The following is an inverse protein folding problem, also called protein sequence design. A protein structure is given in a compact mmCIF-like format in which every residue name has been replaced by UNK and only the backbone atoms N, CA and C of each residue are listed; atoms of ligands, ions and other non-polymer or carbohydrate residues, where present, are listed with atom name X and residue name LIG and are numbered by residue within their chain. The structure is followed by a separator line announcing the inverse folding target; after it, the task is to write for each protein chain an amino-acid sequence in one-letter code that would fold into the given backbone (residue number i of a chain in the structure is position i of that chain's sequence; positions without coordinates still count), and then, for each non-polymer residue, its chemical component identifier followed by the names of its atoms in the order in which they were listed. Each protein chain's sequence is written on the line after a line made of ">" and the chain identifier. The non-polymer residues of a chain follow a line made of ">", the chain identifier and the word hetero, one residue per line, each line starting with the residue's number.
data_IF_227947869080
#
_entry.id   IF_227947869080
#
_cell.length_a   1.000
_cell.length_b   1.000
_cell.length_c   1.000
_cell.angle_alpha   90.00
_cell.angle_beta   90.00
_cell.angle_gamma   90.00
#
_symmetry.space_group_name_H-M   'P 1'
#
loop_
_entity.id
_entity.type
_entity.pdbx_description
1 polymer ?
#
# COMPACT_ATOMS: atom_id res chain seq x y z
N UNK A 1 16.25 41.31 -38.03
CA UNK A 1 16.80 41.79 -37.14
C UNK A 1 15.55 41.46 -36.07
N UNK A 2 15.78 40.16 -35.65
CA UNK A 2 15.00 39.61 -34.79
C UNK A 2 14.97 40.29 -33.11
N UNK A 3 13.57 40.04 -32.98
CA UNK A 3 13.70 39.81 -30.98
C UNK A 3 11.81 38.99 -31.06
N UNK A 4 11.80 37.94 -31.50
CA UNK A 4 11.03 36.90 -31.09
C UNK A 4 11.01 36.72 -29.29
N UNK A 5 9.95 37.66 -28.88
CA UNK A 5 10.06 37.45 -27.53
C UNK A 5 9.87 35.93 -27.13
N UNK A 6 10.49 35.52 -26.52
CA UNK A 6 10.53 34.08 -25.67
C UNK A 6 9.43 34.34 -24.37
N UNK A 7 8.54 33.61 -24.50
CA UNK A 7 7.39 34.13 -23.52
C UNK A 7 7.51 32.59 -23.03
N UNK A 8 8.27 32.08 -22.60
CA UNK A 8 8.60 31.08 -21.30
C UNK A 8 7.42 31.20 -20.55
N UNK A 9 6.04 31.04 -20.37
CA UNK A 9 5.28 30.41 -19.57
C UNK A 9 6.32 29.30 -18.68
N UNK A 10 6.44 29.59 -17.80
CA UNK A 10 6.91 28.18 -16.76
C UNK A 10 5.15 27.77 -16.51
N UNK A 11 4.26 27.05 -17.04
CA UNK A 11 3.07 26.49 -16.33
C UNK A 11 3.54 25.28 -16.05
N UNK A 12 3.83 25.80 -14.24
CA UNK A 12 3.89 25.05 -13.29
C UNK A 12 3.68 23.50 -13.25
N UNK A 13 3.99 22.44 -13.42
CA UNK A 13 3.56 21.24 -13.56
C UNK A 13 2.22 21.23 -11.88
N UNK A 14 0.79 20.55 -12.66
CA UNK A 14 0.39 20.30 -11.52
C UNK A 14 0.51 20.00 -10.19
N UNK A 15 1.28 19.05 -10.02
CA UNK A 15 2.16 18.83 -8.58
C UNK A 15 2.91 20.46 -8.12
N UNK A 16 3.18 21.26 -8.87
CA UNK A 16 4.30 22.32 -7.92
C UNK A 16 3.04 23.07 -7.54
N UNK A 17 1.55 23.30 -8.14
CA UNK A 17 0.64 24.02 -8.24
C UNK A 17 -0.25 23.71 -6.45
N UNK A 18 -0.41 22.00 -6.56
CA UNK A 18 -0.55 21.52 -5.48
C UNK A 18 0.56 21.33 -4.29
N UNK A 19 1.78 21.64 -4.18
CA UNK A 19 2.31 21.76 -3.62
C UNK A 19 2.53 23.11 -2.82
N UNK A 20 2.03 24.06 -3.42
CA UNK A 20 2.47 25.30 -3.36
C UNK A 20 1.83 25.35 -2.59
N UNK A 21 0.32 25.48 -2.70
CA UNK A 21 -1.12 25.54 -2.04
C UNK A 21 -1.00 24.72 -0.21
N UNK A 22 -0.52 23.31 -0.38
CA UNK A 22 -0.38 22.96 1.00
C UNK A 22 0.65 23.70 1.40
N UNK A 23 1.53 24.16 1.11
CA UNK A 23 2.65 24.60 2.00
C UNK A 23 2.31 26.02 2.18
N UNK A 24 1.69 26.42 1.73
CA UNK A 24 1.30 27.99 1.82
C UNK A 24 0.13 28.07 3.48
N UNK A 25 -0.49 27.15 2.84
CA UNK A 25 -1.90 26.84 3.98
C UNK A 25 -1.05 26.13 5.15
N UNK A 26 -0.22 25.13 5.32
CA UNK A 26 0.39 25.25 6.64
C UNK A 26 0.92 26.49 7.31
N UNK A 27 1.66 27.16 6.92
CA UNK A 27 2.02 28.08 7.58
C UNK A 27 1.27 29.38 7.45
N UNK A 28 0.26 29.43 7.06
CA UNK A 28 -0.84 30.74 7.42
C UNK A 28 -2.02 30.52 8.27
N UNK A 29 -2.51 29.36 8.27
CA UNK A 29 -3.17 28.91 8.60
C UNK A 29 -3.41 27.30 9.01
N UNK A 30 -2.76 26.92 9.96
CA UNK A 30 -2.77 25.47 10.67
C UNK A 30 -3.60 24.72 10.65
N UNK A 31 -4.62 25.44 11.35
CA UNK A 31 -6.29 25.04 11.51
C UNK A 31 -6.96 24.23 10.61
N UNK A 32 -6.89 25.31 8.95
CA UNK A 32 -7.55 25.12 8.25
C UNK A 32 -6.73 24.00 7.08
N UNK A 33 -5.41 24.08 7.78
CA UNK A 33 -4.80 23.13 6.97
C UNK A 33 -4.92 21.61 7.45
N UNK A 34 -4.98 21.11 8.43
CA UNK A 34 -5.66 19.70 9.58
C UNK A 34 -7.26 19.48 8.74
N UNK A 35 -7.58 20.57 8.85
CA UNK A 35 -9.08 20.20 8.57
C UNK A 35 -9.26 19.64 7.06
N UNK A 36 -8.40 20.66 6.11
CA UNK A 36 -8.10 19.83 4.97
C UNK A 36 -7.53 18.63 4.49
N UNK A 37 -6.62 18.36 5.40
CA UNK A 37 -5.53 17.39 5.30
C UNK A 37 -6.92 15.98 5.37
N UNK A 38 -7.45 15.70 6.81
CA UNK A 38 -8.50 15.12 7.60
C UNK A 38 -9.67 15.00 6.09
N UNK A 39 -10.34 16.02 5.42
CA UNK A 39 -11.12 15.97 4.42
C UNK A 39 -10.05 14.86 3.21
N UNK A 40 -9.11 15.44 2.75
CA UNK A 40 -8.75 14.67 1.66
C UNK A 40 -8.21 13.39 1.86
N UNK A 41 -7.84 12.99 2.86
CA UNK A 41 -7.99 10.99 3.58
C UNK A 41 -9.00 10.50 3.29
N UNK A 42 -9.86 11.47 4.13
CA UNK A 42 -11.46 10.91 4.19
C UNK A 42 -11.81 10.51 3.05
N UNK A 43 -11.82 11.24 1.86
CA UNK A 43 -11.74 11.37 0.40
C UNK A 43 -11.74 9.66 -0.12
N UNK A 44 -10.35 9.68 0.23
CA UNK A 44 -9.17 8.70 -0.49
C UNK A 44 -10.04 7.11 0.36
N UNK A 45 -10.48 7.20 1.52
CA UNK A 45 -10.99 6.25 2.48
C UNK A 45 -12.64 5.54 1.68
N UNK A 46 -12.91 6.99 1.59
CA UNK A 46 -14.52 6.66 1.21
C UNK A 46 -14.50 6.09 0.08
N UNK A 47 -13.43 6.58 -1.19
CA UNK A 47 -13.53 5.73 -1.96
C UNK A 47 -12.75 4.66 -2.45
N UNK A 48 -12.65 3.84 -1.40
CA UNK A 48 -11.87 2.38 -0.96
C UNK A 48 -13.17 1.42 -1.05
N UNK A 49 -12.92 0.08 -1.50
CA UNK A 49 -13.83 -1.15 -1.29
C UNK A 49 -14.40 -0.84 0.19
N UNK A 50 -15.63 -0.87 0.56
CA UNK A 50 -16.48 -1.14 1.84
C UNK A 50 -15.74 -1.76 2.54
N UNK A 51 -15.67 -3.58 2.27
CA UNK A 51 -14.42 -3.97 3.10
C UNK A 51 -12.85 -3.68 3.72
N UNK A 52 -12.61 -2.53 3.14
CA UNK A 52 -11.40 -1.97 3.39
C UNK A 52 -11.37 -0.71 3.93
N UNK A 53 -12.45 -0.28 3.87
CA UNK A 53 -13.22 1.45 4.74
C UNK A 53 -12.21 1.21 6.33
N UNK A 54 -13.11 0.22 6.98
CA UNK A 54 -12.80 0.59 8.09
C UNK A 54 -11.57 0.43 8.57
N UNK A 55 -10.74 -1.26 8.08
CA UNK A 55 -9.43 -1.13 8.34
C UNK A 55 -8.80 0.01 7.92
N UNK A 56 -8.66 1.06 7.13
CA UNK A 56 -8.60 2.72 6.86
C UNK A 56 -8.11 3.18 7.80
N UNK A 57 -9.65 3.35 8.25
CA UNK A 57 -10.03 4.49 8.95
C UNK A 57 -9.25 3.98 10.42
N UNK A 58 -9.40 2.69 10.96
CA UNK A 58 -8.06 1.99 12.07
C UNK A 58 -6.61 2.46 11.80
N UNK A 59 -6.13 2.36 10.86
CA UNK A 59 -4.48 2.79 10.15
C UNK A 59 -5.14 4.30 10.25
N UNK A 60 -5.54 5.05 10.20
CA UNK A 60 -5.36 6.29 10.22
C UNK A 60 -5.30 6.83 11.50
N UNK A 61 -6.08 6.13 12.33
CA UNK A 61 -6.35 6.49 13.83
C UNK A 61 -4.88 6.17 14.34
N UNK A 62 -4.34 5.08 14.26
CA UNK A 62 -2.81 4.86 14.69
C UNK A 62 -1.99 5.91 13.80
N UNK A 63 -1.75 6.13 12.71
CA UNK A 63 -0.81 7.37 11.70
C UNK A 63 -1.74 8.78 12.75
N UNK A 64 -2.53 9.34 13.08
CA UNK A 64 -2.79 10.24 14.04
C UNK A 64 -2.45 10.24 15.17
N UNK A 65 -2.21 9.02 15.77
CA UNK A 65 -1.55 8.57 17.24
C UNK A 65 -0.14 8.79 17.26
N UNK A 66 0.67 8.37 16.41
CA UNK A 66 2.04 8.62 16.06
C UNK A 66 2.02 9.43 15.57
N UNK A 67 2.13 10.99 14.99
CA UNK A 67 1.61 12.10 14.76
C UNK A 67 1.74 12.79 15.99
N UNK A 68 0.79 12.38 16.54
CA UNK A 68 0.57 13.34 18.36
C UNK A 68 2.12 13.32 19.04
N UNK A 69 2.66 11.92 18.98
CA UNK A 69 3.67 11.18 19.95
C UNK A 69 5.06 11.98 19.56
N UNK A 70 4.84 12.44 17.80
CA UNK A 70 6.10 13.10 17.76
C UNK A 70 6.55 14.59 18.30
N UNK A 71 7.82 14.50 18.03
CA UNK A 71 8.09 15.41 18.81
C UNK A 71 8.10 16.94 17.46
N UNK A 72 8.25 16.56 16.51
CA UNK A 72 8.22 17.61 15.24
C UNK A 72 7.74 16.87 14.13
N UNK A 73 7.62 17.33 12.88
CA UNK A 73 7.16 16.88 11.55
C UNK A 73 8.17 15.88 11.01
N UNK A 74 9.42 16.14 11.07
CA UNK A 74 10.19 15.35 10.84
C UNK A 74 10.76 13.90 11.38
N UNK A 75 10.01 14.12 12.48
CA UNK A 75 10.23 12.83 13.75
C UNK A 75 8.83 11.89 13.37
N UNK A 76 7.94 12.64 13.15
CA UNK A 76 6.60 11.97 12.63
C UNK A 76 6.75 11.34 11.52
N UNK A 77 7.75 11.92 10.29
CA UNK A 77 7.99 11.38 9.05
C UNK A 77 8.61 9.69 9.41
N UNK A 78 9.69 10.15 9.92
CA UNK A 78 10.62 8.92 10.24
C UNK A 78 9.75 7.90 11.08
N UNK A 79 8.75 7.84 12.09
CA UNK A 79 8.30 6.82 12.34
C UNK A 79 7.34 6.13 11.98
N UNK A 80 6.35 7.10 11.03
CA UNK A 80 5.32 7.03 10.10
C UNK A 80 6.50 5.34 8.93
N UNK A 81 7.44 6.20 8.35
CA UNK A 81 8.13 5.38 7.53
C UNK A 81 8.86 4.06 8.28
N UNK A 82 8.71 3.75 9.40
CA UNK A 82 9.12 3.13 10.16
C UNK A 82 8.09 2.21 10.33
N UNK A 83 6.47 2.60 10.69
CA UNK A 83 5.50 1.67 10.73
C UNK A 83 5.20 0.79 9.43
N UNK A 84 6.09 1.52 8.17
CA UNK A 84 5.20 1.04 7.20
C UNK A 84 6.39 -0.26 6.74
N UNK A 85 7.68 0.09 7.25
CA UNK A 85 8.74 -1.05 6.76
C UNK A 85 8.87 -1.91 7.46
N UNK A 86 7.97 -1.72 8.91
CA UNK A 86 7.53 -2.86 10.16
C UNK A 86 6.81 -3.73 9.40
N UNK A 87 5.36 -2.95 8.88
CA UNK A 87 4.08 -4.01 7.84
C UNK A 87 4.93 -4.78 7.13
N UNK A 88 6.15 -4.12 6.31
CA UNK A 88 6.58 -5.50 4.72
C UNK A 88 7.69 -6.18 5.71
N UNK A 89 8.31 -5.59 7.01
CA UNK A 89 9.55 -6.72 7.10
C UNK A 89 9.18 -7.42 8.20
N UNK A 90 8.46 -7.19 9.14
CA UNK A 90 8.12 -7.98 10.02
C UNK A 90 7.73 -9.52 10.49
N UNK A 91 8.36 -10.10 11.18
CA UNK A 91 7.88 -11.60 11.28
C UNK A 91 6.69 -12.39 10.57
N UNK A 92 5.61 -11.33 10.66
CA UNK A 92 4.35 -11.51 9.97
C UNK A 92 3.60 -10.75 9.27
N UNK A 93 4.95 -10.32 8.49
CA UNK A 93 4.61 -9.38 7.72
C UNK A 93 4.67 -9.49 6.30
N UNK A 94 4.19 -8.80 5.52
CA UNK A 94 4.04 -9.20 4.17
C UNK A 94 4.89 -9.90 3.37
N UNK A 95 6.29 -9.49 3.28
CA UNK A 95 7.70 -10.59 3.06
C UNK A 95 7.47 -11.99 3.23
N UNK A 96 7.43 -12.36 4.55
CA UNK A 96 6.96 -13.56 5.09
C UNK A 96 5.95 -14.00 5.12
N UNK A 97 4.79 -13.26 4.52
CA UNK A 97 2.96 -14.34 4.14
C UNK A 97 3.50 -14.51 2.58
N UNK A 98 3.84 -13.70 1.75
CA UNK A 98 4.62 -14.09 0.23
C UNK A 98 5.58 -15.81 0.73
N UNK A 99 6.65 -15.99 1.01
CA UNK A 99 7.27 -16.70 1.69
C UNK A 99 6.01 -18.26 2.11
N UNK A 100 5.79 -17.91 3.09
CA UNK A 100 5.41 -19.22 3.40
C UNK A 100 3.61 -19.65 2.40
N UNK A 101 3.35 -18.35 1.56
CA UNK A 101 2.64 -19.07 0.37
C UNK A 101 2.82 -19.70 -0.69
N UNK A 102 4.35 -19.32 -0.86
CA UNK A 102 5.33 -19.67 -2.19
C UNK A 102 5.59 -21.14 -1.40
N UNK A 103 5.76 -21.34 -0.27
CA UNK A 103 6.12 -22.27 0.16
C UNK A 103 5.29 -23.90 0.49
N UNK A 104 3.84 -23.28 0.51
CA UNK A 104 2.31 -23.92 1.10
C UNK A 104 2.31 -24.48 -0.93
N UNK A 105 2.36 -23.21 -1.86
CA UNK A 105 2.41 -23.95 -3.02
C UNK A 105 2.87 -24.95 -3.76
N UNK A 106 4.06 -24.64 -3.33
CA UNK A 106 5.01 -25.52 -3.72
C UNK A 106 5.13 -27.30 -3.23
N UNK A 107 4.38 -27.25 -1.62
CA UNK A 107 4.09 -29.12 -1.17
C UNK A 107 2.96 -29.19 -1.78
N UNK A 108 1.74 -28.65 -2.26
CA UNK A 108 0.71 -28.55 -2.90
C UNK A 108 0.78 -29.81 -4.47
N UNK A 109 2.03 -28.52 -5.25
CA UNK A 109 2.56 -28.87 -6.08
C UNK A 109 2.98 -30.19 -6.44
N UNK A 110 3.64 -30.69 -5.33
CA UNK A 110 4.76 -31.68 -5.41
C UNK A 110 3.80 -32.73 -4.40
N UNK A 111 2.70 -33.10 -4.11
CA UNK A 111 1.49 -33.55 -3.99
C UNK A 111 0.74 -34.03 -4.87
N UNK A 112 0.56 -33.14 -5.75
CA UNK A 112 -0.25 -33.30 -7.15
C UNK A 112 0.51 -34.25 -8.25
N UNK A 113 1.66 -33.92 -7.87
CA UNK A 113 2.75 -34.96 -8.71
C UNK A 113 2.89 -36.13 -8.49
N UNK A 114 3.18 -36.26 -7.10
CA UNK A 114 3.07 -37.77 -6.69
C UNK A 114 1.73 -38.40 -6.44
N UNK A 115 0.91 -38.14 -6.43
CA UNK A 115 -0.44 -38.46 -6.70
C UNK A 115 -0.82 -39.12 -8.13
N UNK A 116 -0.54 -37.98 -8.98
CA UNK A 116 -0.52 -38.22 -10.29
C UNK A 116 -0.02 -39.64 -11.18
N UNK A 117 1.46 -39.62 -10.21
CA UNK A 117 2.37 -40.95 -9.85
C UNK A 117 2.02 -42.11 -9.84
N UNK A 118 1.32 -41.81 -9.20
CA UNK A 118 0.89 -43.47 -8.26
C UNK A 118 -0.23 -44.05 -9.48
N UNK A 119 -0.92 -43.04 -9.91
CA UNK A 119 -2.06 -43.54 -10.71
C UNK A 119 -1.73 -43.94 -11.91
N UNK A 120 -0.02 -43.61 -12.74
CA UNK A 120 0.42 -44.03 -13.62
C UNK A 120 1.15 -45.15 -13.55
N UNK A 121 1.43 -45.44 -11.89
CA UNK A 121 2.14 -46.38 -12.39
C UNK A 121 1.64 -48.07 -11.56
N UNK A 122 0.42 -46.92 -10.89
CA UNK A 122 -0.90 -48.31 -10.49
C UNK A 122 -1.01 -49.41 -11.65
N UNK A 123 -0.96 -50.66 -11.59
CA UNK A 123 -1.07 -51.72 -12.41
C UNK A 123 -3.08 -51.72 -12.60
N UNK A 124 -3.25 -51.55 -13.85
CA UNK A 124 -4.93 -51.22 -14.04
C UNK A 124 -5.30 -52.91 -14.24
N UNK A 125 -5.74 -53.77 -12.46
CA UNK A 125 -6.53 -55.30 -13.17
C UNK A 125 -7.90 -55.28 -14.42
N UNK A 126 -7.43 -56.10 -15.52
CA UNK A 126 -8.49 -56.24 -15.98
C UNK A 126 -10.07 -56.59 -15.59
N UNK A 127 -10.83 -55.62 -15.86
CA UNK A 127 -12.54 -56.01 -15.30
C UNK A 127 -12.82 -56.97 -16.00
N UNK A 128 -13.22 -58.28 -15.70
CA UNK A 128 -13.94 -59.39 -16.77
C UNK A 128 -15.13 -59.11 -16.62
N UNK A 129 -15.49 -59.01 -18.22
CA UNK A 129 -17.17 -58.83 -18.35
C UNK A 129 -17.36 -59.76 -18.84
N UNK A 130 -18.40 -60.70 -17.57
CA UNK A 130 -19.46 -61.45 -18.07
C UNK A 130 -20.16 -62.27 -18.56
#
# INVERSE_FOLDING_TARGET
>A
MGTTGNNRGSSGSGSDIFFKYWSNLSKSDPERFEKERKRAIEEVISRAPSEHQQGLRQLQWVIDGERRKAKNPIDAMVRLNKMMWTQFYAKDGFVSIVFYFNRIRKILNETEKDKAQERKDAIILPFKKD
#
